data_IF_083716457428
#
_entry.id   IF_083716457428
#
_cell.length_a   1.000
_cell.length_b   1.000
_cell.length_c   1.000
_cell.angle_alpha   90.00
_cell.angle_beta   90.00
_cell.angle_gamma   90.00
#
_symmetry.space_group_name_H-M   'P 1'
#
loop_
_entity.id
_entity.type
_entity.pdbx_description
1 polymer ?
#
# COMPACT_ATOMS: atom_id res chain seq x y z
N UNK A 1 47.37 26.34 -7.89
CA UNK A 1 47.40 25.55 -7.05
C UNK A 1 45.00 25.06 -7.25
N UNK A 2 44.82 24.20 -7.68
CA UNK A 2 43.74 23.55 -7.82
C UNK A 2 43.18 23.87 -6.59
N UNK A 3 41.63 24.48 -6.63
CA UNK A 3 40.93 24.34 -4.95
C UNK A 3 39.69 22.99 -4.61
N UNK A 4 41.01 22.34 -4.03
CA UNK A 4 39.88 20.81 -3.48
C UNK A 4 38.64 22.06 -2.81
N UNK A 5 37.81 21.47 -3.78
CA UNK A 5 36.35 21.39 -3.57
C UNK A 5 35.84 20.48 -3.01
N UNK A 6 35.71 20.31 -1.28
CA UNK A 6 34.98 18.93 -0.77
C UNK A 6 33.51 19.19 -1.01
N UNK A 7 33.30 17.70 -1.88
CA UNK A 7 31.67 17.36 -1.93
C UNK A 7 31.71 16.78 -1.08
N UNK A 8 30.74 17.57 -0.10
CA UNK A 8 30.00 17.15 0.61
C UNK A 8 28.52 17.13 0.03
N UNK A 9 28.12 15.78 -0.16
CA UNK A 9 26.71 15.43 -0.65
C UNK A 9 25.99 15.59 0.58
N UNK A 10 25.16 16.67 0.29
CA UNK A 10 24.33 17.05 1.50
C UNK A 10 22.78 16.38 0.31
N UNK A 11 22.67 15.52 0.40
CA UNK A 11 21.09 14.71 0.23
C UNK A 11 20.43 15.45 -0.25
N UNK A 12 19.85 15.50 -1.20
CA UNK A 12 18.70 16.75 -1.75
C UNK A 12 17.46 15.92 -1.56
N UNK A 13 17.10 15.59 -0.15
CA UNK A 13 15.84 15.22 0.59
C UNK A 13 15.39 16.16 0.97
N UNK A 14 14.56 17.22 0.61
CA UNK A 14 14.13 18.77 1.07
C UNK A 14 13.11 18.67 1.61
N UNK A 15 13.91 19.64 2.91
CA UNK A 15 13.49 19.47 4.73
C UNK A 15 11.73 19.81 5.09
N UNK A 16 10.81 19.61 4.31
CA UNK A 16 9.42 19.94 4.19
C UNK A 16 8.53 18.61 4.45
N UNK A 17 8.57 18.34 6.32
CA UNK A 17 7.35 18.05 6.45
C UNK A 17 6.90 15.97 6.27
N UNK A 18 8.20 15.44 6.89
CA UNK A 18 7.62 14.71 7.51
C UNK A 18 6.92 14.86 8.76
N UNK A 19 5.70 15.71 8.84
CA UNK A 19 4.45 15.55 9.80
C UNK A 19 3.90 13.92 10.80
N UNK A 20 4.28 13.86 11.78
CA UNK A 20 4.14 12.75 12.41
C UNK A 20 3.19 11.85 12.15
N UNK A 21 1.86 12.94 11.42
CA UNK A 21 0.62 12.47 10.27
C UNK A 21 1.52 11.59 9.23
N UNK A 22 2.31 12.05 8.70
CA UNK A 22 2.86 10.74 7.75
C UNK A 22 4.05 9.79 7.87
N UNK A 23 4.10 9.35 8.82
CA UNK A 23 4.43 8.95 9.65
C UNK A 23 4.15 7.70 9.95
N UNK A 24 2.85 7.82 10.34
CA UNK A 24 1.57 7.24 10.67
C UNK A 24 0.98 6.42 9.51
N UNK A 25 1.00 7.64 8.43
CA UNK A 25 0.24 6.52 6.91
C UNK A 25 1.49 5.75 6.34
N UNK A 26 2.95 6.07 6.47
CA UNK A 26 4.24 5.26 6.16
C UNK A 26 4.13 4.03 6.14
N UNK A 27 4.38 3.83 8.04
CA UNK A 27 3.94 2.82 8.55
C UNK A 27 3.03 3.08 9.79
N UNK A 28 2.38 2.29 9.28
CA UNK A 28 0.88 2.23 10.31
C UNK A 28 1.50 1.14 11.74
N UNK A 29 0.72 1.54 13.04
CA UNK A 29 1.17 0.83 14.20
C UNK A 29 0.49 -0.55 13.57
N UNK A 30 1.27 -1.57 14.39
CA UNK A 30 1.14 -3.38 14.61
C UNK A 30 -0.42 -3.33 14.59
N UNK A 31 -1.13 -2.93 15.54
CA UNK A 31 -2.36 -2.77 15.84
C UNK A 31 -3.28 -2.76 14.95
N UNK A 32 -2.73 -1.45 14.05
CA UNK A 32 -3.82 -1.03 12.89
C UNK A 32 -3.61 -2.48 11.76
N UNK A 33 -2.20 -2.72 11.55
CA UNK A 33 -1.89 -3.36 10.23
C UNK A 33 -2.68 -5.01 10.48
N UNK A 34 -2.84 -5.13 11.90
CA UNK A 34 -3.11 -6.86 12.45
C UNK A 34 -5.36 -6.20 12.15
N UNK A 35 -5.74 -5.42 12.81
CA UNK A 35 -6.89 -4.78 12.28
C UNK A 35 -7.57 -5.16 10.79
N UNK A 36 -6.53 -4.03 9.55
CA UNK A 36 -7.23 -4.15 8.74
C UNK A 36 -6.82 -5.95 7.90
N UNK A 37 -6.03 -6.43 8.67
CA UNK A 37 -5.59 -7.93 8.04
C UNK A 37 -6.97 -8.64 8.77
N UNK A 38 -7.30 -8.57 9.72
CA UNK A 38 -8.87 -9.02 10.24
C UNK A 38 -9.56 -8.89 9.17
N UNK A 39 -10.17 -7.19 9.34
CA UNK A 39 -11.12 -7.09 8.08
C UNK A 39 -11.29 -7.28 6.96
N UNK A 40 -9.76 -7.85 5.85
CA UNK A 40 -9.45 -8.44 5.12
C UNK A 40 -9.83 -10.05 4.49
N UNK A 41 -9.93 -10.39 5.83
CA UNK A 41 -10.87 -11.64 5.95
C UNK A 41 -11.79 -12.14 5.80
N UNK A 42 -12.84 -10.90 5.90
CA UNK A 42 -14.21 -11.13 6.28
C UNK A 42 -15.06 -11.30 4.89
N UNK A 43 -16.15 -12.09 5.22
CA UNK A 43 -15.91 -12.37 4.24
C UNK A 43 -16.88 -11.44 3.16
N UNK A 44 -17.07 -11.28 1.45
CA UNK A 44 -17.02 -10.17 1.01
C UNK A 44 -15.92 -9.24 1.00
N UNK A 45 -14.69 -8.82 1.91
CA UNK A 45 -13.87 -8.53 1.42
C UNK A 45 -13.07 -9.19 0.21
N UNK A 46 -12.41 -7.91 -0.31
CA UNK A 46 -11.89 -7.94 -1.70
C UNK A 46 -10.28 -7.27 -2.26
N UNK A 47 -9.68 -8.03 -2.69
CA UNK A 47 -7.85 -7.72 -2.94
C UNK A 47 -7.58 -8.82 -3.65
N UNK A 48 -6.27 -8.35 -4.12
CA UNK A 48 -5.45 -8.95 -5.27
C UNK A 48 -4.62 -10.36 -4.40
N UNK A 49 -4.26 -11.41 -5.09
CA UNK A 49 -3.79 -12.26 -4.92
C UNK A 49 -2.67 -12.48 -5.04
N UNK A 50 -1.86 -13.34 -4.77
CA UNK A 50 0.19 -13.74 -5.52
C UNK A 50 -0.02 -13.40 -7.23
N UNK A 51 -0.89 -14.21 -7.88
CA UNK A 51 -0.75 -14.38 -9.32
C UNK A 51 -1.35 -12.54 -10.12
N UNK A 52 -2.12 -11.83 -8.83
CA UNK A 52 -2.01 -10.51 -9.07
C UNK A 52 -3.88 -10.51 -10.03
N UNK A 53 -4.42 -11.72 -9.64
CA UNK A 53 -5.70 -11.27 -9.70
C UNK A 53 -6.93 -10.94 -8.89
N UNK A 54 -7.94 -10.21 -8.90
CA UNK A 54 -8.99 -9.70 -8.37
C UNK A 54 -9.71 -10.68 -7.70
N UNK A 55 -9.96 -11.06 -6.34
CA UNK A 55 -10.37 -12.01 -5.45
C UNK A 55 -11.05 -11.61 -4.61
N UNK A 56 -12.22 -12.17 -4.13
CA UNK A 56 -13.32 -11.85 -2.99
C UNK A 56 -13.30 -13.18 -2.05
N UNK A 57 -13.06 -12.92 -1.03
CA UNK A 57 -13.33 -13.44 0.37
C UNK A 57 -15.11 -14.23 0.58
N UNK A 58 -14.89 -15.55 0.17
CA UNK A 58 -16.09 -16.29 0.55
C UNK A 58 -17.25 -16.39 2.00
N UNK A 59 -18.29 -16.59 2.41
CA UNK A 59 -18.68 -16.76 3.44
C UNK A 59 -17.70 -18.08 4.51
N UNK A 60 -17.37 -18.93 3.29
CA UNK A 60 -16.54 -20.50 3.78
C UNK A 60 -14.99 -20.05 4.12
N UNK A 61 -15.06 -18.85 3.87
CA UNK A 61 -13.51 -18.40 3.66
C UNK A 61 -12.36 -18.66 2.59
N UNK A 62 -13.22 -19.23 1.82
CA UNK A 62 -12.62 -19.63 0.38
C UNK A 62 -12.24 -18.38 -0.22
N UNK A 63 -11.64 -18.29 -1.53
CA UNK A 63 -11.58 -17.17 -2.67
C UNK A 63 -12.14 -17.33 -3.87
N UNK A 64 -13.03 -16.46 -4.12
CA UNK A 64 -13.53 -15.90 -5.48
C UNK A 64 -12.56 -14.79 -6.12
N UNK A 65 -12.37 -15.97 -7.74
CA UNK A 65 -11.62 -14.94 -8.57
C UNK A 65 -12.82 -14.34 -9.14
N UNK A 66 -12.82 -12.86 -8.96
CA UNK A 66 -13.57 -11.83 -9.80
C UNK A 66 -13.14 -11.46 -11.36
N UNK A 67 -13.77 -11.24 -12.15
CA UNK A 67 -13.87 -10.99 -13.42
C UNK A 67 -13.20 -9.41 -13.34
N UNK A 68 -11.65 -9.02 -14.30
CA UNK A 68 -11.21 -8.05 -14.56
C UNK A 68 -12.18 -7.08 -15.39
N UNK A 69 -13.51 -6.63 -14.60
CA UNK A 69 -14.12 -5.49 -15.21
C UNK A 69 -13.54 -4.12 -15.43
N UNK A 70 -12.82 -4.11 -16.53
CA UNK A 70 -12.24 -2.95 -17.57
C UNK A 70 -13.72 -2.87 -18.71
N UNK A 71 -14.57 -3.39 -18.24
CA UNK A 71 -15.43 -3.47 -19.18
C UNK A 71 -17.24 -3.69 -18.57
N UNK A 72 -17.06 -2.74 -17.81
CA UNK A 72 -18.34 -2.57 -16.76
C UNK A 72 -18.73 -0.98 -17.09
N UNK A 73 -18.54 -0.46 -18.07
CA UNK A 73 -18.96 1.19 -17.76
C UNK A 73 -18.31 1.66 -19.62
N UNK A 74 -19.62 1.70 -20.76
CA UNK A 74 -20.23 2.81 -21.35
C UNK A 74 -21.34 2.14 -22.15
N UNK A 75 -22.91 2.58 -21.63
CA UNK A 75 -23.66 2.60 -22.18
C UNK A 75 -23.44 3.48 -23.67
#
# INVERSE_FOLDING_TARGET
MPQDVPQRERSIIPDWETDELTRDFVNPPTEVVRAMAELGRQPGATGYDEAGRLVRVRPDGSFEVLPDDEKAGEP
#
